data_IF_879837941963
#
_entry.id   IF_879837941963
#
_cell.length_a   1.000
_cell.length_b   1.000
_cell.length_c   1.000
_cell.angle_alpha   90.00
_cell.angle_beta   90.00
_cell.angle_gamma   90.00
#
_symmetry.space_group_name_H-M   'P 1'
#
loop_
_entity.id
_entity.type
_entity.pdbx_description
1 polymer ?
#
# COMPACT_ATOMS: atom_id res chain seq x y z
N UNK A 1 17.87 25.66 11.01
CA UNK A 1 18.45 24.33 11.44
C UNK A 1 19.48 23.87 11.63
N UNK A 2 20.29 24.30 12.67
CA UNK A 2 21.31 23.76 12.85
C UNK A 2 21.58 22.52 13.42
N UNK A 3 21.95 21.61 12.96
CA UNK A 3 22.13 19.88 13.08
C UNK A 3 21.80 19.25 12.15
N UNK A 4 22.19 19.68 11.05
CA UNK A 4 22.06 18.55 9.74
C UNK A 4 23.74 18.10 9.82
N UNK A 5 24.20 16.87 10.38
CA UNK A 5 25.07 16.05 9.82
C UNK A 5 24.95 16.14 8.20
N UNK A 6 26.54 16.08 8.19
CA UNK A 6 26.51 15.70 6.20
C UNK A 6 25.80 13.69 6.38
N UNK A 7 25.29 13.51 5.21
CA UNK A 7 24.60 11.90 5.23
C UNK A 7 24.19 11.64 3.96
N UNK A 8 24.40 10.49 3.70
CA UNK A 8 23.79 10.09 2.63
C UNK A 8 22.78 9.96 2.27
N UNK A 9 21.82 10.35 1.36
CA UNK A 9 20.46 10.62 0.96
C UNK A 9 19.74 8.79 0.98
N UNK A 10 18.88 8.78 1.77
CA UNK A 10 18.07 6.80 1.38
C UNK A 10 18.05 6.41 0.17
N UNK A 11 18.21 7.29 -0.82
CA UNK A 11 18.08 6.43 -1.86
C UNK A 11 19.76 6.23 -2.48
N UNK A 12 20.47 6.98 -2.22
CA UNK A 12 21.61 6.86 -2.25
C UNK A 12 22.58 5.36 -1.65
N UNK A 13 22.01 5.15 -0.20
CA UNK A 13 22.64 3.87 0.69
C UNK A 13 21.70 2.97 0.49
N UNK A 14 20.45 2.67 -0.20
CA UNK A 14 19.57 1.60 -0.66
C UNK A 14 20.54 1.41 -2.00
N UNK A 15 20.69 2.45 -2.95
CA UNK A 15 21.62 2.13 -4.17
C UNK A 15 22.61 1.17 -4.31
N UNK A 16 23.55 1.45 -2.85
CA UNK A 16 24.71 0.94 -2.24
C UNK A 16 24.71 -0.88 -2.08
N UNK A 17 23.64 -0.92 -1.21
CA UNK A 17 23.04 -2.22 -0.81
C UNK A 17 22.58 -2.90 -1.69
N UNK A 18 21.95 -2.51 -2.90
CA UNK A 18 21.60 -3.16 -4.10
C UNK A 18 22.79 -3.69 -5.12
N UNK A 19 23.84 -2.61 -5.05
CA UNK A 19 25.01 -3.02 -6.18
C UNK A 19 25.52 -3.80 -5.20
N UNK A 20 25.57 -4.23 -3.81
CA UNK A 20 26.99 -4.98 -3.41
C UNK A 20 26.07 -6.34 -2.96
N UNK A 21 24.72 -6.50 -3.33
CA UNK A 21 24.36 -8.02 -3.41
C UNK A 21 23.72 -8.56 -4.48
N UNK A 22 23.20 -9.45 -4.66
CA UNK A 22 22.02 -10.03 -5.79
C UNK A 22 21.00 -10.09 -4.78
N UNK A 23 20.07 -9.17 -5.68
CA UNK A 23 19.46 -7.53 -5.74
C UNK A 23 18.26 -8.41 -6.65
N UNK A 24 16.80 -8.43 -6.17
CA UNK A 24 15.49 -8.13 -6.54
C UNK A 24 15.25 -7.15 -6.37
N UNK A 25 14.69 -6.27 -7.55
CA UNK A 25 13.98 -4.65 -7.36
C UNK A 25 13.04 -4.62 -8.04
N UNK A 26 11.66 -4.19 -7.31
CA UNK A 26 10.35 -4.10 -7.82
C UNK A 26 9.64 -2.64 -7.87
N UNK A 27 9.30 -2.38 -9.08
CA UNK A 27 8.94 -1.11 -9.18
C UNK A 27 7.59 -1.55 -10.50
N UNK A 28 7.30 0.14 -10.26
CA UNK A 28 5.86 -0.18 -11.37
C UNK A 28 4.74 0.87 -10.18
N UNK A 29 3.92 1.40 -11.14
CA UNK A 29 2.82 2.04 -10.48
C UNK A 29 1.85 1.63 -9.46
N UNK A 30 1.52 0.84 -9.62
CA UNK A 30 0.56 -0.30 -8.40
C UNK A 30 1.41 -1.72 -8.17
N UNK A 31 1.16 -2.33 -6.94
CA UNK A 31 1.62 -3.57 -6.66
C UNK A 31 2.75 -3.90 -6.11
N UNK A 32 3.40 -3.07 -6.14
CA UNK A 32 4.95 -3.11 -5.91
C UNK A 32 5.59 -3.76 -3.99
N UNK A 33 4.69 -3.43 -3.68
CA UNK A 33 4.92 -3.68 -2.04
C UNK A 33 4.73 -5.04 -1.62
N UNK A 34 3.04 -5.37 -2.34
CA UNK A 34 2.89 -6.75 -2.55
C UNK A 34 3.56 -8.06 -2.80
N UNK A 35 4.26 -7.35 -4.22
CA UNK A 35 5.30 -8.04 -5.10
C UNK A 35 6.18 -8.82 -4.47
N UNK A 36 6.93 -7.61 -3.94
CA UNK A 36 8.12 -7.51 -2.96
C UNK A 36 7.69 -8.22 -1.43
N UNK A 37 6.64 -8.17 -0.96
CA UNK A 37 6.32 -9.39 0.19
C UNK A 37 6.02 -10.70 -0.46
N UNK A 38 5.45 -10.60 -1.13
CA UNK A 38 5.12 -12.42 -1.97
C UNK A 38 6.87 -12.99 -1.97
N UNK A 39 7.64 -12.34 -2.91
CA UNK A 39 9.05 -12.47 -3.20
C UNK A 39 9.86 -12.94 -1.41
N UNK A 40 10.17 -12.16 -0.87
CA UNK A 40 10.63 -11.97 0.25
C UNK A 40 9.98 -13.11 1.44
N UNK A 41 8.33 -13.34 1.59
CA UNK A 41 8.00 -14.30 1.97
C UNK A 41 8.20 -15.61 1.80
N UNK A 42 8.44 -15.95 0.28
CA UNK A 42 8.96 -17.24 -0.04
C UNK A 42 9.80 -17.68 0.05
N UNK A 43 10.78 -16.74 -0.62
CA UNK A 43 11.90 -16.95 0.19
C UNK A 43 12.50 -17.58 1.68
N UNK A 44 11.85 -16.53 2.82
CA UNK A 44 12.31 -17.23 4.04
C UNK A 44 11.07 -18.40 4.25
N UNK A 45 10.01 -18.13 3.87
CA UNK A 45 9.36 -19.79 4.16
C UNK A 45 10.24 -20.96 3.94
N UNK A 46 10.85 -20.51 2.51
CA UNK A 46 11.74 -22.03 2.20
C UNK A 46 12.94 -22.17 2.55
N UNK A 47 13.50 -21.33 3.70
CA UNK A 47 14.71 -21.30 4.29
C UNK A 47 16.05 -20.51 3.42
N UNK A 48 15.61 -19.88 2.31
CA UNK A 48 16.92 -19.53 1.50
C UNK A 48 17.22 -17.97 1.71
N UNK A 49 16.96 -17.46 3.96
CA UNK A 49 17.30 -16.17 4.55
C UNK A 49 17.67 -14.80 3.27
N UNK A 50 16.49 -14.23 3.15
CA UNK A 50 16.69 -13.34 2.43
C UNK A 50 16.59 -12.07 3.08
N UNK A 51 17.33 -10.92 2.99
CA UNK A 51 17.06 -9.48 3.56
C UNK A 51 15.76 -9.10 2.10
N UNK A 52 15.13 -7.79 3.04
CA UNK A 52 13.92 -7.56 2.79
C UNK A 52 13.85 -6.48 2.46
N UNK A 53 13.28 -5.09 2.05
CA UNK A 53 12.87 -3.87 2.36
C UNK A 53 12.29 -3.05 1.26
N UNK A 54 10.97 -3.33 2.24
CA UNK A 54 9.42 -3.04 1.38
C UNK A 54 9.11 -1.92 1.85
N UNK A 55 7.70 -1.22 1.47
CA UNK A 55 7.27 -0.14 1.54
C UNK A 55 6.21 0.05 2.73
N UNK A 56 5.42 -1.54 2.86
CA UNK A 56 4.82 -1.80 3.82
C UNK A 56 4.96 -2.71 4.90
N UNK A 57 4.38 -2.68 6.15
CA UNK A 57 4.79 -4.04 7.07
C UNK A 57 4.38 -5.42 6.59
N UNK A 58 4.97 -6.17 6.94
CA UNK A 58 4.38 -7.68 6.36
C UNK A 58 4.44 -8.39 7.86
N UNK A 59 3.34 -8.78 8.04
CA UNK A 59 3.00 -9.88 9.33
C UNK A 59 3.99 -10.99 9.45
N UNK A 60 3.73 -11.76 8.64
CA UNK A 60 4.45 -13.06 8.37
C UNK A 60 5.90 -12.98 7.69
N UNK A 61 6.86 -11.68 7.91
CA UNK A 61 8.13 -11.34 8.11
C UNK A 61 8.75 -10.95 9.51
N UNK A 62 7.52 -10.41 10.05
CA UNK A 62 7.76 -9.82 11.30
C UNK A 62 8.01 -7.84 11.56
N UNK A 63 7.95 -7.56 9.89
CA UNK A 63 8.25 -6.32 9.63
C UNK A 63 8.79 -5.73 8.01
N UNK A 64 8.53 -4.67 8.13
CA UNK A 64 8.75 -4.09 6.53
C UNK A 64 10.32 -4.35 6.06
N UNK A 65 11.33 -4.45 7.22
CA UNK A 65 12.57 -4.44 6.36
C UNK A 65 13.30 -6.10 7.48
N UNK A 66 14.22 -6.75 7.20
CA UNK A 66 14.64 -7.75 7.61
C UNK A 66 16.39 -8.05 7.28
N UNK A 67 17.05 -8.65 7.63
CA UNK A 67 18.69 -9.25 7.43
C UNK A 67 17.91 -11.00 7.31
N UNK A 68 19.27 -11.06 6.09
CA UNK A 68 19.89 -12.35 5.69
C UNK A 68 21.10 -12.30 4.97
N UNK A 69 21.81 -13.15 4.76
CA UNK A 69 22.81 -13.58 3.67
C UNK A 69 22.43 -13.85 2.26
N UNK A 70 21.06 -13.86 2.05
CA UNK A 70 20.51 -14.58 0.53
C UNK A 70 20.82 -13.82 -0.09
N UNK A 71 19.32 -13.69 -1.05
CA UNK A 71 18.99 -12.47 -2.29
C UNK A 71 18.58 -11.10 -1.31
N UNK A 72 18.31 -10.19 -1.58
CA UNK A 72 18.02 -8.57 -1.07
C UNK A 72 17.13 -8.71 -2.04
N UNK A 73 15.60 -8.68 -1.42
CA UNK A 73 14.41 -8.00 -2.13
C UNK A 73 13.94 -6.71 -1.83
N UNK A 74 13.84 -5.66 -2.59
CA UNK A 74 13.77 -3.91 -2.68
C UNK A 74 12.66 -3.64 -3.40
N UNK A 75 11.59 -2.80 -2.36
CA UNK A 75 10.50 -2.21 -3.22
C UNK A 75 11.11 -1.24 -3.91
N UNK A 76 11.01 -0.63 -5.42
CA UNK A 76 11.66 0.15 -5.71
C UNK A 76 10.64 1.27 -5.55
N UNK A 77 10.99 2.95 -5.64
CA UNK A 77 9.99 4.13 -5.89
C UNK A 77 10.51 4.75 -6.71
N UNK A 78 9.12 4.73 -8.11
CA UNK A 78 8.82 5.39 -9.20
C UNK A 78 8.78 6.98 -9.04
N UNK A 79 8.02 7.19 -7.75
CA UNK A 79 7.23 8.46 -7.70
C UNK A 79 8.41 9.34 -7.38
N UNK A 80 9.65 9.24 -7.38
CA UNK A 80 10.50 10.54 -7.09
C UNK A 80 12.11 10.14 -7.57
N UNK A 81 11.88 9.24 -8.99
CA UNK A 81 12.75 9.06 -9.64
C UNK A 81 13.70 7.75 -9.06
N UNK A 82 13.97 7.70 -7.80
CA UNK A 82 14.67 7.07 -6.65
C UNK A 82 15.22 5.70 -7.26
N UNK A 83 14.41 4.87 -7.50
CA UNK A 83 14.77 3.58 -8.36
C UNK A 83 15.69 3.22 -9.57
N UNK A 84 15.63 4.97 -10.17
CA UNK A 84 16.94 4.62 -11.40
C UNK A 84 18.28 4.59 -10.50
N UNK A 85 18.32 4.61 -9.95
CA UNK A 85 19.35 4.99 -8.99
C UNK A 85 20.05 2.93 -8.48
N UNK A 86 18.88 1.78 -8.38
CA UNK A 86 18.95 0.79 -8.09
C UNK A 86 19.27 -0.31 -9.26
N UNK A 87 20.34 -1.00 -8.95
CA UNK A 87 21.31 -1.74 -10.35
C UNK A 87 20.76 -3.31 -10.00
N UNK A 88 19.86 -3.83 -10.09
CA UNK A 88 19.36 -4.52 -9.08
C UNK A 88 20.04 -5.82 -10.57
N UNK A 89 20.01 -7.58 -9.75
CA UNK A 89 20.35 -8.70 -10.91
C UNK A 89 18.86 -9.01 -11.63
N UNK A 90 17.81 -9.01 -11.02
CA UNK A 90 16.59 -9.38 -11.62
C UNK A 90 15.55 -7.80 -10.87
N UNK A 91 15.40 -7.45 -12.10
CA UNK A 91 14.78 -6.35 -11.94
C UNK A 91 12.62 -6.64 -13.24
N UNK A 92 11.77 -6.39 -11.91
CA UNK A 92 10.00 -6.71 -11.78
C UNK A 92 9.96 -5.11 -12.40
N UNK A 93 8.84 -5.59 -12.76
CA UNK A 93 7.98 -4.10 -13.34
C UNK A 93 6.33 -4.37 -13.47
N UNK A 94 5.37 -4.25 -12.53
CA UNK A 94 4.47 -4.76 -11.89
C UNK A 94 3.44 -4.37 -12.99
N UNK A 95 3.61 -2.37 -13.52
CA UNK A 95 2.55 -2.05 -14.22
C UNK A 95 2.97 -1.11 -14.39
N UNK A 96 3.08 0.11 -15.54
CA UNK A 96 3.17 0.96 -16.40
C UNK A 96 1.36 1.79 -16.56
N UNK A 97 1.54 2.92 -15.28
CA UNK A 97 0.14 3.51 -15.32
C UNK A 97 0.48 5.02 -14.61
N UNK A 98 -0.32 6.24 -15.11
CA UNK A 98 0.78 7.34 -14.64
C UNK A 98 -0.93 7.64 -13.70
N UNK A 99 0.07 7.22 -12.25
CA UNK A 99 -0.78 7.41 -10.95
C UNK A 99 0.09 8.68 -10.25
N UNK A 100 1.22 9.20 -10.22
CA UNK A 100 2.10 9.71 -9.67
C UNK A 100 2.70 10.78 -10.96
N UNK A 101 1.48 12.05 -11.45
CA UNK A 101 1.70 12.99 -12.67
C UNK A 101 2.81 13.90 -12.25
N UNK A 102 2.98 13.99 -11.12
CA UNK A 102 4.32 14.99 -10.76
C UNK A 102 5.92 14.45 -11.30
N UNK A 103 6.33 13.45 -11.30
CA UNK A 103 7.49 12.98 -11.89
C UNK A 103 7.08 12.76 -13.35
N UNK A 104 6.41 11.88 -14.48
CA UNK A 104 6.40 11.88 -15.19
C UNK A 104 5.19 12.30 -16.11
N UNK A 105 5.42 13.14 -17.38
CA UNK A 105 4.59 13.91 -18.13
C UNK A 105 3.17 12.94 -18.96
N UNK A 106 3.73 11.86 -19.14
CA UNK A 106 3.19 10.97 -20.21
C UNK A 106 3.64 9.40 -19.66
N UNK A 107 2.41 8.18 -19.84
CA UNK A 107 2.79 6.92 -20.07
C UNK A 107 3.87 6.51 -20.41
N UNK A 108 4.33 7.14 -22.10
CA UNK A 108 5.24 6.89 -22.62
C UNK A 108 6.10 7.27 -21.71
N UNK A 109 6.47 8.86 -21.26
CA UNK A 109 7.72 8.87 -20.88
C UNK A 109 8.16 7.48 -19.30
N UNK A 110 6.57 7.25 -19.09
CA UNK A 110 7.16 6.22 -17.39
C UNK A 110 7.43 4.89 -18.15
N UNK A 111 7.42 5.03 -18.75
CA UNK A 111 7.44 3.39 -19.94
C UNK A 111 9.17 3.64 -20.36
N UNK A 112 9.35 4.53 -20.78
CA UNK A 112 10.83 4.95 -21.75
C UNK A 112 11.82 4.67 -20.25
N UNK A 113 10.95 5.16 -19.19
CA UNK A 113 11.99 5.20 -17.77
C UNK A 113 12.02 3.92 -17.30
N UNK A 114 11.07 3.26 -17.17
CA UNK A 114 11.30 1.58 -17.08
C UNK A 114 12.16 0.66 -17.59
N UNK A 115 12.23 1.01 -19.02
CA UNK A 115 12.66 0.24 -20.21
C UNK A 115 14.15 0.28 -19.98
N UNK A 116 14.73 1.91 -19.89
CA UNK A 116 15.92 2.15 -19.22
C UNK A 116 16.47 1.68 -18.46
N UNK A 117 15.49 1.95 -17.04
CA UNK A 117 16.25 0.96 -15.62
C UNK A 117 16.95 -0.32 -15.53
N UNK A 118 15.48 -1.03 -16.43
CA UNK A 118 15.15 -2.33 -16.20
C UNK A 118 16.46 -2.82 -17.35
N UNK A 119 16.85 -2.32 -18.22
CA UNK A 119 17.87 -2.58 -19.34
C UNK A 119 19.65 -2.62 -18.45
N UNK A 120 19.57 -1.90 -17.37
CA UNK A 120 20.68 -2.68 -16.54
C UNK A 120 20.42 -3.69 -15.43
N UNK A 121 19.30 -4.58 -15.67
CA UNK A 121 19.50 -5.80 -15.10
C UNK A 121 19.63 -7.19 -15.61
N UNK A 122 20.32 -8.28 -15.13
CA UNK A 122 20.51 -9.32 -15.56
C UNK A 122 19.49 -10.07 -16.46
N UNK A 123 18.13 -9.66 -15.50
CA UNK A 123 16.79 -10.66 -15.84
C UNK A 123 15.69 -9.36 -15.95
N UNK A 124 14.98 -9.58 -16.76
CA UNK A 124 13.54 -8.61 -16.71
C UNK A 124 12.37 -9.20 -16.37
N UNK A 125 11.69 -9.06 -15.48
CA UNK A 125 10.10 -9.48 -15.11
C UNK A 125 9.58 -8.44 -15.73
N UNK A 126 8.57 -8.50 -16.84
CA UNK A 126 7.69 -7.43 -17.31
C UNK A 126 5.88 -8.53 -16.53
N UNK A 127 4.98 -7.52 -15.50
CA UNK A 127 3.95 -8.55 -14.76
C UNK A 127 3.37 -8.78 -16.36
N UNK A 128 2.62 -7.95 -16.80
CA UNK A 128 2.18 -8.26 -17.90
C UNK A 128 2.19 -8.83 -19.40
N UNK A 129 3.65 -9.21 -19.68
CA UNK A 129 3.99 -10.63 -20.16
C UNK A 129 3.34 -11.77 -19.63
N UNK A 130 3.38 -11.67 -18.86
CA UNK A 130 2.78 -13.25 -17.73
C UNK A 130 0.92 -13.51 -17.39
N UNK A 131 1.03 -14.76 -17.81
CA UNK A 131 -0.63 -14.92 -16.97
C UNK A 131 -0.68 -14.94 -15.56
N UNK A 132 -1.62 -14.69 -14.78
CA UNK A 132 -2.20 -14.82 -13.32
C UNK A 132 -2.09 -16.30 -13.37
N UNK A 133 -1.65 -16.18 -11.65
CA UNK A 133 -1.48 -17.78 -11.25
C UNK A 133 -2.93 -18.11 -11.47
N UNK A 134 -3.18 -19.39 -11.92
CA UNK A 134 -4.20 -20.04 -11.66
C UNK A 134 -4.53 -21.30 -10.01
N UNK A 135 -3.70 -21.07 -9.45
CA UNK A 135 -3.99 -21.26 -8.21
C UNK A 135 -4.28 -20.34 -7.24
N UNK A 136 -5.61 -21.17 -5.74
CA UNK A 136 -6.02 -20.09 -5.10
C UNK A 136 -4.67 -19.64 -3.59
N UNK A 137 -5.29 -18.00 -3.94
CA UNK A 137 -4.21 -16.74 -3.32
C UNK A 137 -4.91 -16.93 -1.81
N UNK A 138 -4.29 -16.69 -0.62
CA UNK A 138 -4.95 -16.49 0.53
C UNK A 138 -5.88 -14.75 0.35
N UNK A 139 -4.73 -14.11 -0.43
CA UNK A 139 -5.11 -12.38 -0.83
C UNK A 139 -5.99 -12.78 -2.38
N UNK A 140 -7.07 -11.90 -2.30
CA UNK A 140 -8.20 -11.70 -3.36
C UNK A 140 -7.37 -11.11 -4.40
N UNK A 141 -8.08 -11.01 -5.17
CA UNK A 141 -8.73 -10.00 -6.53
C UNK A 141 -7.38 -10.91 -7.92
N UNK A 142 -7.60 -10.15 -8.98
CA UNK A 142 -7.12 -10.39 -10.22
C UNK A 142 -5.86 -10.25 -10.24
N UNK A 143 -5.62 -8.86 -9.80
CA UNK A 143 -4.34 -8.38 -9.62
C UNK A 143 -3.80 -8.82 -8.45
N UNK A 144 -3.61 -9.45 -7.83
CA UNK A 144 -3.05 -10.56 -7.14
C UNK A 144 -2.22 -11.79 -8.12
N UNK A 145 -3.33 -12.00 -8.36
CA UNK A 145 -2.88 -13.11 -9.04
C UNK A 145 -1.76 -12.86 -10.09
N UNK A 146 -1.70 -11.96 -10.39
CA UNK A 146 -0.69 -11.48 -11.54
C UNK A 146 0.79 -11.17 -10.73
N UNK A 147 0.36 -10.11 -9.81
CA UNK A 147 1.27 -9.92 -8.73
C UNK A 147 1.77 -11.25 -8.41
N UNK A 148 1.46 -12.01 -7.78
CA UNK A 148 1.90 -13.71 -7.74
C UNK A 148 2.72 -14.25 -8.80
N UNK A 149 2.18 -14.18 -9.98
CA UNK A 149 3.03 -14.66 -11.33
C UNK A 149 4.08 -13.92 -11.53
N UNK A 150 4.50 -12.83 -11.41
CA UNK A 150 5.34 -11.93 -11.43
C UNK A 150 6.57 -12.42 -10.10
N UNK A 151 5.58 -12.52 -8.74
CA UNK A 151 6.74 -12.87 -7.57
C UNK A 151 6.94 -14.73 -8.10
N UNK A 152 5.97 -15.11 -9.03
CA UNK A 152 6.69 -16.85 -8.96
C UNK A 152 7.67 -17.02 -9.94
N UNK A 153 7.97 -15.78 -10.99
CA UNK A 153 8.84 -15.63 -12.47
C UNK A 153 10.36 -15.57 -11.61
N UNK A 154 10.58 -14.54 -10.43
CA UNK A 154 11.45 -13.69 -9.91
C UNK A 154 12.14 -15.01 -9.16
N UNK A 155 11.18 -15.76 -8.54
CA UNK A 155 11.59 -16.82 -7.47
C UNK A 155 11.95 -17.79 -8.44
N UNK A 156 11.45 -18.21 -9.37
CA UNK A 156 12.12 -19.51 -10.32
C UNK A 156 13.83 -19.23 -10.84
N UNK A 157 14.06 -17.43 -10.98
CA UNK A 157 15.58 -17.10 -11.42
C UNK A 157 16.60 -16.87 -10.23
N UNK A 158 15.87 -17.18 -9.01
CA UNK A 158 16.48 -17.52 -7.59
C UNK A 158 17.01 -18.55 -7.53
N UNK A 159 16.33 -19.66 -8.15
CA UNK A 159 16.77 -21.03 -7.84
C UNK A 159 15.92 -21.05 -7.60
N UNK A 160 14.43 -21.20 -6.57
CA UNK A 160 13.27 -21.56 -6.08
C UNK A 160 12.68 -22.45 -7.51
N UNK A 161 12.26 -23.50 -7.16
CA UNK A 161 11.49 -24.68 -7.76
C UNK A 161 10.06 -23.98 -7.80
N UNK A 162 8.96 -24.41 -8.94
CA UNK A 162 8.03 -23.36 -8.92
C UNK A 162 6.83 -24.57 -7.90
N UNK A 163 7.10 -25.88 -8.12
CA UNK A 163 6.35 -26.72 -7.00
C UNK A 163 6.72 -26.36 -5.83
N UNK A 164 7.91 -25.88 -5.14
CA UNK A 164 8.03 -25.64 -3.62
C UNK A 164 7.33 -23.98 -3.75
N UNK A 165 7.30 -23.27 -4.62
CA UNK A 165 6.95 -21.81 -4.26
C UNK A 165 5.57 -21.77 -4.26
N UNK A 166 4.86 -22.37 -5.30
CA UNK A 166 3.16 -22.00 -5.20
C UNK A 166 3.15 -22.17 -4.19
N UNK A 167 2.66 -23.62 -2.91
CA UNK A 167 2.25 -23.63 -1.92
C UNK A 167 2.61 -22.87 -1.04
N UNK A 168 4.05 -22.06 -0.39
CA UNK A 168 4.16 -21.09 -0.19
C UNK A 168 3.76 -19.70 -0.40
N UNK A 169 3.48 -19.41 -1.84
CA UNK A 169 2.78 -18.35 -1.95
C UNK A 169 1.61 -18.21 -1.37
N UNK A 170 0.50 -19.33 -2.36
CA UNK A 170 -0.90 -19.75 -1.52
C UNK A 170 -0.82 -19.19 -0.30
N UNK A 171 -0.31 -19.44 0.52
CA UNK A 171 -0.22 -18.98 2.27
C UNK A 171 0.37 -17.54 2.38
N UNK A 172 0.42 -16.89 1.71
CA UNK A 172 0.94 -15.35 1.34
C UNK A 172 -0.62 -14.90 2.11
N UNK A 173 -0.71 -13.95 3.61
CA UNK A 173 -1.33 -13.16 3.91
C UNK A 173 -1.93 -12.20 3.48
N UNK A 174 -1.07 -11.60 2.95
CA UNK A 174 -0.66 -9.94 2.63
C UNK A 174 -0.18 -9.02 3.16
N UNK A 175 -0.14 -7.75 3.19
CA UNK A 175 0.65 -6.88 3.58
C UNK A 175 -0.31 -6.13 4.80
N UNK A 176 0.22 -5.83 5.31
CA UNK A 176 -0.47 -4.89 6.49
C UNK A 176 -0.98 -3.71 6.17
N UNK A 177 -2.46 -3.37 6.75
CA UNK A 177 -3.05 -2.23 5.92
C UNK A 177 -3.37 -2.45 4.42
N UNK A 178 -3.23 -3.09 3.73
CA UNK A 178 -3.62 -3.28 2.52
C UNK A 178 -5.27 -4.01 2.35
N UNK A 179 -6.05 -3.48 2.33
CA UNK A 179 -7.55 -3.56 2.50
C UNK A 179 -7.67 -4.92 3.17
N UNK A 180 -7.01 -4.87 4.61
CA UNK A 180 -7.02 -5.76 5.62
C UNK A 180 -8.29 -5.76 6.13
N UNK A 181 -8.93 -7.25 6.30
CA UNK A 181 -10.01 -7.79 7.27
C UNK A 181 -9.43 -7.92 9.03
N UNK A 182 -9.85 -6.27 9.09
CA UNK A 182 -10.09 -6.28 10.58
C UNK A 182 -10.91 -6.84 12.10
N UNK A 183 -12.01 -6.97 11.63
CA UNK A 183 -13.19 -7.89 11.88
C UNK A 183 -14.18 -8.01 10.99
N UNK A 184 -15.02 -9.32 11.50
CA UNK A 184 -16.03 -9.68 11.06
C UNK A 184 -16.75 -10.00 12.01
N UNK A 185 -17.32 -9.36 12.33
CA UNK A 185 -18.19 -9.49 14.01
C UNK A 185 -19.78 -8.59 14.38
N UNK A 186 -20.41 -8.92 14.89
CA UNK A 186 -22.42 -8.41 15.01
C UNK A 186 -22.43 -8.49 13.50
N UNK A 187 -22.17 -8.99 12.39
CA UNK A 187 -22.39 -8.51 10.67
C UNK A 187 -22.01 -7.45 10.35
N UNK A 188 -21.01 -6.84 11.33
CA UNK A 188 -19.79 -5.61 10.45
C UNK A 188 -18.40 -6.26 10.60
N UNK A 189 -18.29 -5.47 8.73
CA UNK A 189 -16.87 -5.79 8.65
C UNK A 189 -16.28 -4.68 8.80
N UNK A 190 -15.19 -4.75 9.05
CA UNK A 190 -13.82 -3.37 9.46
C UNK A 190 -12.68 -3.92 8.49
N UNK A 191 -12.56 -2.83 7.61
CA UNK A 191 -11.27 -3.11 7.03
C UNK A 191 -10.79 -2.20 7.47
N UNK A 192 -8.92 -2.11 7.04
CA UNK A 192 -8.07 -0.76 7.12
C UNK A 192 -7.39 -0.96 5.82
N UNK A 193 -7.21 0.43 5.33
CA UNK A 193 -5.97 0.72 3.99
C UNK A 193 -5.34 1.78 4.34
N UNK A 194 -3.90 1.45 3.68
CA UNK A 194 -3.10 2.52 3.47
C UNK A 194 -3.70 3.88 2.61
N UNK A 195 -4.44 2.97 1.49
CA UNK A 195 -4.98 4.23 1.05
C UNK A 195 -4.86 5.95 1.62
N UNK A 196 -4.36 6.71 0.76
CA UNK A 196 -4.31 8.20 1.20
C UNK A 196 -4.42 9.10 -0.01
N UNK A 197 -4.21 8.94 -0.89
CA UNK A 197 -4.10 9.54 -2.19
C UNK A 197 -6.08 9.33 -3.22
N UNK A 198 -6.50 10.67 -3.53
CA UNK A 198 -7.70 10.63 -3.79
C UNK A 198 -8.27 9.28 -4.72
N UNK A 199 -7.04 8.53 -5.80
CA UNK A 199 -7.33 7.45 -6.56
C UNK A 199 -7.73 6.29 -5.63
N UNK A 200 -6.99 6.15 -4.81
CA UNK A 200 -6.38 5.14 -3.97
C UNK A 200 -7.44 4.87 -3.18
N UNK A 201 -8.08 6.05 -2.63
CA UNK A 201 -9.59 6.33 -1.66
C UNK A 201 -10.46 5.15 -2.50
N UNK A 202 -10.28 6.04 -3.55
CA UNK A 202 -12.18 5.68 -4.32
C UNK A 202 -11.96 4.57 -4.55
N UNK A 203 -10.29 4.04 -5.45
CA UNK A 203 -10.69 2.36 -5.79
C UNK A 203 -10.41 1.74 -4.56
N UNK A 204 -10.30 1.70 -3.18
CA UNK A 204 -10.84 0.98 -1.86
C UNK A 204 -12.50 0.94 -1.59
N UNK A 205 -12.86 2.40 -1.61
CA UNK A 205 -13.78 2.64 -1.09
C UNK A 205 -15.30 1.94 -2.26
N UNK A 206 -14.98 1.82 -3.39
CA UNK A 206 -15.03 0.92 -4.37
C UNK A 206 -15.51 -0.41 -4.31
N UNK A 207 -14.25 -1.04 -4.07
CA UNK A 207 -14.16 -2.85 -3.50
C UNK A 207 -14.34 -2.79 -2.31
N UNK A 208 -14.98 -1.55 -1.71
CA UNK A 208 -15.54 -2.15 -0.02
C UNK A 208 -16.86 -2.20 -0.36
N UNK A 209 -17.56 -1.48 -0.91
CA UNK A 209 -18.95 -0.93 -1.43
C UNK A 209 -19.20 -2.68 -2.22
N UNK A 210 -18.37 -2.99 -3.04
CA UNK A 210 -19.02 -4.74 -3.35
C UNK A 210 -19.18 -5.72 -2.30
N UNK A 211 -18.74 -4.85 -1.24
CA UNK A 211 -18.67 -6.39 0.13
C UNK A 211 -20.16 -6.20 0.82
N UNK A 212 -21.02 -5.18 0.84
CA UNK A 212 -21.81 -4.93 1.09
C UNK A 212 -22.99 -4.39 0.79
N UNK A 213 -23.79 -4.95 1.23
CA UNK A 213 -25.33 -4.81 0.65
C UNK A 213 -26.34 -3.31 1.76
N UNK A 214 -25.40 -3.37 3.23
CA UNK A 214 -25.76 -2.37 3.80
C UNK A 214 -24.89 -1.24 3.53
N UNK A 215 -24.80 0.00 4.64
CA UNK A 215 -23.62 0.67 4.34
C UNK A 215 -22.20 1.14 4.45
N UNK A 216 -21.65 1.71 3.24
CA UNK A 216 -20.04 2.00 3.62
C UNK A 216 -19.86 2.71 4.36
N UNK A 217 -18.66 2.72 5.14
CA UNK A 217 -19.08 3.90 6.19
C UNK A 217 -17.23 3.62 5.70
N UNK A 218 -16.47 5.60 5.64
CA UNK A 218 -15.00 5.76 5.49
C UNK A 218 -14.80 6.36 6.75
N UNK A 219 -13.49 5.85 7.06
CA UNK A 219 -12.81 6.76 8.10
C UNK A 219 -11.49 7.30 8.17
N UNK A 220 -11.33 8.16 7.91
CA UNK A 220 -10.01 8.91 6.89
C UNK A 220 -9.27 9.72 7.95
N UNK A 221 -8.20 9.38 7.86
CA UNK A 221 -6.91 10.50 8.39
C UNK A 221 -6.17 11.27 7.31
N UNK A 222 -6.15 12.45 6.95
CA UNK A 222 -5.57 13.21 6.05
C UNK A 222 -3.75 12.87 6.56
N UNK A 223 -3.32 12.73 5.67
CA UNK A 223 -1.84 12.75 5.88
C UNK A 223 -1.01 14.05 4.86
N UNK A 224 0.19 14.55 5.79
CA UNK A 224 0.79 15.72 5.33
C UNK A 224 -0.32 16.84 5.33
N UNK A 225 0.28 18.46 6.00
CA UNK A 225 -0.82 19.41 5.70
C UNK A 225 -0.51 20.21 4.33
N UNK A 226 0.93 19.98 3.38
CA UNK A 226 0.82 20.75 2.09
C UNK A 226 -0.40 19.66 1.04
N UNK A 227 -0.19 18.58 1.24
CA UNK A 227 -1.23 17.77 0.12
C UNK A 227 -2.18 17.73 0.38
N UNK A 228 -2.52 17.97 1.80
CA UNK A 228 -4.11 18.20 1.99
C UNK A 228 -4.86 19.70 1.41
N UNK A 229 -3.77 20.76 1.60
CA UNK A 229 -4.13 22.27 1.69
C UNK A 229 -4.31 21.94 -0.32
N UNK A 230 -3.67 21.27 -1.02
CA UNK A 230 -3.81 20.82 -2.36
C UNK A 230 -4.76 20.22 -3.24
N UNK A 231 -5.65 19.14 -2.15
CA UNK A 231 -6.12 17.96 -2.89
C UNK A 231 -7.28 17.88 -1.67
N UNK A 232 -7.70 18.66 -1.10
CA UNK A 232 -8.95 18.49 -0.21
C UNK A 232 -9.95 18.30 -0.91
N UNK A 233 -10.22 18.83 -2.19
CA UNK A 233 -11.29 18.78 -2.77
C UNK A 233 -11.80 17.68 -3.75
N UNK A 234 -10.41 17.00 -3.93
CA UNK A 234 -10.33 15.44 -4.54
C UNK A 234 -10.37 14.37 -3.79
N UNK A 235 -9.71 14.79 -1.89
CA UNK A 235 -9.83 13.76 -1.21
C UNK A 235 -11.69 13.83 -0.39
N UNK A 236 -12.22 14.92 -0.28
CA UNK A 236 -13.25 14.99 -0.10
C UNK A 236 -14.42 14.29 -1.35
N UNK A 237 -13.90 14.77 -2.70
CA UNK A 237 -14.64 13.66 -3.67
C UNK A 237 -14.77 12.27 -4.12
N UNK A 238 -13.53 11.70 -3.37
CA UNK A 238 -13.24 10.61 -3.01
C UNK A 238 -13.85 9.73 -2.33
N UNK A 239 -13.94 10.17 -0.87
CA UNK A 239 -14.77 9.88 0.37
C UNK A 239 -16.46 10.03 -0.47
N UNK A 240 -16.75 10.47 -0.84
CA UNK A 240 -18.43 10.50 -1.89
C UNK A 240 -18.86 9.10 -2.38
N UNK A 241 -17.95 8.60 -2.47
CA UNK A 241 -18.44 6.40 -2.47
C UNK A 241 -18.76 5.83 -1.63
N UNK A 242 -18.40 6.66 -0.22
CA UNK A 242 -19.72 6.02 1.15
C UNK A 242 -20.33 6.70 1.26
N UNK A 243 -21.54 6.19 2.34
CA UNK A 243 -22.85 6.71 2.67
C UNK A 243 -22.48 7.49 4.08
N UNK A 244 -21.44 7.23 4.89
CA UNK A 244 -21.14 8.01 5.26
C UNK A 244 -19.42 8.54 6.02
N UNK A 245 -19.02 9.37 6.34
CA UNK A 245 -17.52 9.39 6.24
C UNK A 245 -17.39 10.14 7.53
N UNK A 246 -15.92 10.05 8.15
CA UNK A 246 -15.57 10.11 9.55
C UNK A 246 -13.98 10.74 8.82
N UNK A 247 -14.03 12.12 9.33
CA UNK A 247 -12.64 12.55 8.89
C UNK A 247 -11.64 13.42 10.13
N UNK A 248 -10.69 12.20 10.63
CA UNK A 248 -10.17 13.04 11.68
C UNK A 248 -9.03 14.19 11.51
N UNK A 249 -8.26 14.78 12.33
CA UNK A 249 -7.15 16.13 11.96
C UNK A 249 -6.18 15.20 11.13
N UNK A 250 -5.53 16.06 10.72
CA UNK A 250 -4.02 15.90 9.67
C UNK A 250 -3.11 15.16 10.08
N UNK A 251 -2.09 14.30 10.41
CA UNK A 251 -1.20 13.92 10.49
C UNK A 251 0.05 14.80 9.69
N UNK A 252 0.78 15.29 10.14
CA UNK A 252 1.82 16.22 9.37
C UNK A 252 2.71 15.41 9.08
N UNK A 253 3.59 14.35 9.94
CA UNK A 253 4.42 13.20 9.63
C UNK A 253 5.37 14.13 9.69
N UNK A 254 6.60 14.95 8.75
CA UNK A 254 7.79 15.85 9.32
C UNK A 254 6.88 16.86 8.50
N UNK A 255 5.85 17.46 8.33
CA UNK A 255 5.38 18.71 7.29
C UNK A 255 4.71 19.36 8.68
N UNK A 256 5.32 20.67 8.40
CA UNK A 256 4.55 21.86 9.36
C UNK A 256 3.32 21.87 9.43
N UNK A 257 2.69 22.07 10.55
CA UNK A 257 1.11 22.67 10.36
C UNK A 257 1.17 23.70 9.77
N UNK A 258 0.19 23.84 9.11
CA UNK A 258 -0.19 25.59 8.26
C UNK A 258 -1.94 25.89 8.69
N UNK A 259 -1.49 27.37 9.11
CA UNK A 259 -3.13 27.77 9.21
C UNK A 259 -3.89 27.55 8.28
N UNK A 260 -5.20 27.29 8.66
CA UNK A 260 -6.65 26.58 8.12
C UNK A 260 -6.67 25.80 7.36
N UNK A 261 -5.03 24.41 7.26
CA UNK A 261 -5.37 23.16 6.44
C UNK A 261 -5.44 22.28 8.07
N UNK A 262 -6.93 21.66 7.91
CA UNK A 262 -7.27 20.76 9.11
C UNK A 262 -7.97 19.63 8.36
N UNK A 263 -8.23 18.70 8.97
CA UNK A 263 -8.99 17.35 8.10
C UNK A 263 -10.52 18.08 8.05
N UNK A 264 -10.86 19.19 8.59
CA UNK A 264 -11.72 19.56 8.15
C UNK A 264 -12.85 20.17 7.22
N UNK A 265 -11.06 21.08 6.14
CA UNK A 265 -11.35 21.31 5.00
C UNK A 265 -11.82 19.61 4.21
N UNK A 266 -10.92 18.43 4.48
CA UNK A 266 -11.45 18.02 3.41
C UNK A 266 -13.54 17.11 3.38
N UNK A 267 -13.39 17.11 5.08
CA UNK A 267 -14.63 17.16 5.38
C UNK A 267 -15.93 17.72 4.69
N UNK A 268 -15.89 19.32 4.76
CA UNK A 268 -16.42 20.44 4.44
C UNK A 268 -16.92 19.89 3.03
N UNK A 269 -15.26 19.52 1.95
CA UNK A 269 -15.51 19.02 0.71
C UNK A 269 -16.47 17.37 0.05
N UNK A 270 -16.68 17.03 1.25
CA UNK A 270 -17.37 15.73 0.75
C UNK A 270 -18.70 15.71 0.38
N UNK A 271 -18.98 15.25 -0.90
CA UNK A 271 -20.48 15.96 -1.77
C UNK A 271 -21.73 15.75 -0.87
N UNK A 272 -22.85 16.23 -1.13
CA UNK A 272 -24.01 15.81 -0.20
C UNK A 272 -24.30 14.75 -0.56
N UNK A 273 -25.51 14.45 0.70
CA UNK A 273 -26.05 13.00 0.53
C UNK A 273 -24.77 12.08 1.29
N UNK A 274 -23.94 12.14 1.86
CA UNK A 274 -22.71 11.41 2.52
C UNK A 274 -22.93 12.56 3.86
N UNK A 275 -23.02 11.02 4.83
CA UNK A 275 -23.51 11.92 6.60
C UNK A 275 -21.82 12.32 6.81
N UNK A 276 -21.83 13.49 7.15
CA UNK A 276 -20.24 14.07 7.71
C UNK A 276 -20.24 13.84 9.37
N UNK A 277 -18.67 13.44 9.91
CA UNK A 277 -18.46 13.30 11.22
C UNK A 277 -16.99 14.19 10.69
N UNK A 278 -17.06 14.76 12.13
CA UNK A 278 -15.49 15.12 12.66
C UNK A 278 -15.59 14.94 13.74
N UNK A 279 -14.13 13.93 13.60
CA UNK A 279 -13.99 13.42 14.83
C UNK A 279 -12.30 13.72 14.94
N UNK A 280 -11.44 14.78 15.72
CA UNK A 280 -10.44 15.30 15.77
C UNK A 280 -9.44 14.21 16.31
N UNK A 281 -9.69 13.40 17.01
CA UNK A 281 -9.04 12.57 17.26
C UNK A 281 -9.84 10.82 17.06
N UNK A 282 -8.39 10.00 17.04
CA UNK A 282 -8.51 8.43 16.56
C UNK A 282 -9.57 8.00 17.82
N UNK A 283 -9.70 8.30 18.69
CA UNK A 283 -10.76 8.04 19.75
C UNK A 283 -12.07 8.39 19.67
N UNK A 284 -11.91 9.58 19.21
CA UNK A 284 -13.31 10.34 18.75
C UNK A 284 -13.85 9.46 17.63
N UNK A 285 -13.11 9.02 16.59
CA UNK A 285 -13.42 8.47 15.17
C UNK A 285 -14.05 6.82 15.64
N UNK A 286 -13.45 6.27 16.22
CA UNK A 286 -14.10 5.10 16.85
C UNK A 286 -14.82 5.01 17.71
N UNK A 287 -15.20 6.26 18.53
CA UNK A 287 -16.71 6.32 19.44
C UNK A 287 -17.85 6.80 18.36
N UNK A 288 -17.23 7.80 17.59
CA UNK A 288 -18.29 8.04 16.59
C UNK A 288 -18.74 6.77 15.42
N UNK A 289 -17.82 6.09 14.83
CA UNK A 289 -18.22 4.96 14.33
C UNK A 289 -18.70 3.76 14.95
N UNK A 290 -18.59 3.33 16.13
CA UNK A 290 -19.47 2.53 16.54
C UNK A 290 -20.47 3.54 17.13
N UNK A 291 -20.98 4.52 17.19
CA UNK A 291 -22.29 4.82 17.26
C UNK A 291 -23.23 5.16 16.17
N UNK A 292 -22.61 4.45 14.64
CA UNK A 292 -23.16 4.77 13.55
C UNK A 292 -23.14 3.61 12.53
N UNK A 293 -22.43 2.70 13.22
CA UNK A 293 -22.48 1.08 12.60
C UNK A 293 -23.49 0.21 13.06
N UNK A 294 -24.04 -0.02 12.11
CA UNK A 294 -25.26 -1.51 12.29
C UNK A 294 -25.25 -2.92 11.32
N UNK A 295 -25.64 -3.84 11.73
CA UNK A 295 -25.32 -5.20 10.96
C UNK A 295 -25.77 -5.08 9.68
N UNK A 296 -24.91 -5.27 9.52
CA UNK A 296 -24.56 -5.27 7.33
C UNK A 296 -23.93 -4.38 7.03
N UNK A 297 -23.45 -3.64 7.67
CA UNK A 297 -22.39 -2.73 7.45
C UNK A 297 -20.81 -2.41 7.29
N UNK A 298 -20.08 -1.78 6.18
CA UNK A 298 -18.93 -1.98 6.29
C UNK A 298 -17.85 -0.88 6.47
N UNK A 299 -17.04 -0.92 7.22
CA UNK A 299 -16.04 -0.07 7.69
C UNK A 299 -14.99 -0.18 7.04
N UNK A 300 -14.56 0.89 6.62
CA UNK A 300 -12.60 1.21 5.98
C UNK A 300 -12.46 2.34 6.43
N UNK A 301 -11.05 2.21 7.22
CA UNK A 301 -10.38 3.24 7.91
C UNK A 301 -9.06 3.33 6.94
N UNK A 302 -8.44 4.44 6.52
CA UNK A 302 -8.06 5.05 5.32
C UNK A 302 -7.01 6.11 5.61
N UNK A 303 -6.07 5.40 5.34
CA UNK A 303 -4.66 6.74 5.22
C UNK A 303 -3.03 6.36 6.18
N UNK A 304 -2.21 7.17 5.99
CA UNK A 304 -0.74 6.72 6.25
C UNK A 304 -0.54 6.77 7.71
N UNK A 305 -1.09 7.43 8.91
CA UNK A 305 -0.48 7.19 10.34
C UNK A 305 -1.39 6.38 10.86
N UNK A 306 -2.12 7.14 11.90
CA UNK A 306 -2.61 5.40 12.92
C UNK A 306 -4.24 5.36 12.72
N UNK A 307 -4.92 5.23 11.38
CA UNK A 307 -6.20 4.91 10.74
C UNK A 307 -6.18 3.47 11.35
N UNK A 308 -5.02 2.30 11.46
CA UNK A 308 -5.38 1.00 12.10
C UNK A 308 -5.90 1.29 13.31
N UNK A 309 -5.42 1.91 14.18
CA UNK A 309 -5.46 1.84 16.05
C UNK A 309 -7.26 2.41 15.99
N UNK A 310 -7.86 3.21 14.90
CA UNK A 310 -9.62 3.23 14.60
C UNK A 310 -10.02 2.19 14.48
N UNK A 311 -9.56 1.17 13.22
CA UNK A 311 -10.07 0.03 12.59
C UNK A 311 -9.98 -0.82 14.00
N UNK A 312 -8.95 -1.10 15.23
CA UNK A 312 -8.90 -2.04 16.23
C UNK A 312 -9.58 -1.57 17.47
N UNK A 313 -9.78 -0.26 17.69
CA UNK A 313 -10.65 0.14 18.50
C UNK A 313 -12.47 0.01 18.16
N UNK A 314 -12.44 0.66 16.69
CA UNK A 314 -14.31 -0.42 16.49
C UNK A 314 -14.16 -1.36 16.46
N UNK A 315 -13.15 -2.46 16.07
CA UNK A 315 -13.27 -4.17 15.99
C UNK A 315 -13.49 -4.30 17.44
N UNK A 316 -12.87 -3.99 18.54
CA UNK A 316 -13.30 -4.28 20.05
C UNK A 316 -14.63 -4.03 20.36
N UNK A 317 -15.30 -2.36 20.23
CA UNK A 317 -16.31 -2.28 20.75
C UNK A 317 -17.70 -2.85 19.45
N UNK A 318 -17.10 -3.84 18.89
CA UNK A 318 -18.15 -4.59 18.12
C UNK A 318 -18.89 -5.43 18.98
N UNK A 319 -20.77 -5.95 18.72
CA UNK A 319 -20.61 -6.92 19.32
C UNK A 319 -20.62 -8.31 18.88
N UNK A 320 -20.48 -9.74 19.70
CA UNK A 320 -20.23 -10.63 19.23
C UNK A 320 -21.14 -11.27 18.05
#
# INVERSE_FOLDING_TARGET
HLGRVEGRPRAEFLAELVALRRSIVVGGAHGKTTTTAMIAYVLRELGHHPAWIIGGVVPQLGGNAGVGEGWLVVEGDESDRSIALLHPEIAVVTNIDLDHHAAFASVAELARFFDEWAAGASNVIRAWELEPVAFELAVPGEHNRLNAAAALAALELTGVSRSDAEPALARFAGVGRRFELVADRGGIRVYDDYAHNPKEIEVTLRTARERTEGRLIAVYQPHVYERTRQLFRELGSALGVADAAVVTEVIGGRDTPRPGVSGKLVLDSVPPGVRRGWAPTPDDAARLTLAWVRPGDVVVTLGVGEPWKIARAVAAGLPE
#
